data_IF_347390769778
#
_entry.id   IF_347390769778
#
_cell.length_a   1.000
_cell.length_b   1.000
_cell.length_c   1.000
_cell.angle_alpha   90.00
_cell.angle_beta   90.00
_cell.angle_gamma   90.00
#
_symmetry.space_group_name_H-M   'P 1'
#
loop_
_entity.id
_entity.type
_entity.pdbx_description
1 polymer ?
#
# COMPACT_ATOMS: atom_id res chain seq x y z
N UNK A 1 -12.34 -11.79 -2.24
CA UNK A 1 -11.91 -10.55 -2.55
C UNK A 1 -11.68 -9.88 -3.99
N UNK A 2 -10.47 -10.40 -4.38
CA UNK A 2 -10.59 -10.16 -6.10
C UNK A 2 -12.18 -9.54 -6.37
N UNK A 3 -13.07 -10.92 -6.75
CA UNK A 3 -14.11 -10.79 -7.45
C UNK A 3 -15.25 -9.24 -6.77
N UNK A 4 -15.24 -8.86 -5.12
CA UNK A 4 -15.83 -7.57 -4.68
C UNK A 4 -14.81 -6.47 -5.02
N UNK A 5 -13.78 -6.40 -5.34
CA UNK A 5 -12.68 -5.36 -5.60
C UNK A 5 -13.16 -5.04 -7.13
N UNK A 6 -13.62 -5.93 -8.11
CA UNK A 6 -14.01 -6.21 -9.29
C UNK A 6 -15.29 -5.49 -10.14
N UNK A 7 -16.29 -5.86 -8.80
CA UNK A 7 -17.76 -5.23 -9.08
C UNK A 7 -17.67 -3.84 -8.94
N UNK A 8 -19.22 -3.47 -10.01
CA UNK A 8 -19.95 -2.05 -9.94
C UNK A 8 -20.13 -1.52 -8.74
N UNK A 9 -19.36 -0.37 -8.88
CA UNK A 9 -19.45 0.60 -7.46
C UNK A 9 -20.54 0.34 -6.85
N UNK A 10 -22.29 0.86 -7.71
CA UNK A 10 -23.10 0.44 -6.65
C UNK A 10 -23.77 -0.80 -5.70
N UNK A 11 -22.76 -2.04 -7.14
CA UNK A 11 -23.30 -2.99 -6.08
C UNK A 11 -22.19 -3.74 -5.07
N UNK A 12 -20.79 -3.15 -5.20
CA UNK A 12 -20.01 -3.25 -3.73
C UNK A 12 -20.60 -2.24 -2.78
N UNK A 13 -21.11 -0.97 -3.30
CA UNK A 13 -21.39 -0.24 -2.23
C UNK A 13 -23.08 -0.91 -1.32
N UNK A 14 -23.69 -1.55 -1.95
CA UNK A 14 -24.62 -2.69 -1.74
C UNK A 14 -24.66 -3.31 -0.41
N UNK A 15 -23.04 -3.91 -0.97
CA UNK A 15 -22.72 -5.30 -0.30
C UNK A 15 -22.09 -4.60 1.31
N UNK A 16 -21.12 -3.53 1.18
CA UNK A 16 -20.60 -3.10 2.37
C UNK A 16 -21.47 -2.39 3.30
N UNK A 17 -22.96 -1.69 2.84
CA UNK A 17 -23.72 -1.47 3.35
C UNK A 17 -24.34 -2.18 3.98
N UNK A 18 -24.75 -3.51 3.34
CA UNK A 18 -25.30 -5.00 4.24
C UNK A 18 -24.36 -5.34 5.35
N UNK A 19 -23.05 -5.32 5.26
CA UNK A 19 -22.52 -5.85 5.87
C UNK A 19 -21.44 -5.15 7.14
N UNK A 20 -22.09 -3.55 6.70
CA UNK A 20 -21.87 -2.29 8.28
C UNK A 20 -23.24 -2.88 9.04
N UNK A 21 -24.46 -2.75 8.31
CA UNK A 21 -25.53 -2.91 9.11
C UNK A 21 -25.27 -4.24 9.85
N UNK A 22 -25.28 -5.45 9.77
CA UNK A 22 -24.93 -6.71 10.44
C UNK A 22 -23.99 -6.87 11.39
N UNK A 23 -22.63 -5.89 11.13
CA UNK A 23 -21.71 -5.77 12.21
C UNK A 23 -21.88 -4.67 13.23
N UNK A 24 -23.16 -3.82 12.84
CA UNK A 24 -22.91 -2.38 13.96
C UNK A 24 -21.67 -1.23 13.58
N UNK A 25 -21.30 -1.21 12.49
CA UNK A 25 -20.25 -0.45 11.84
C UNK A 25 -20.88 0.44 11.09
N UNK A 26 -20.15 1.49 10.92
CA UNK A 26 -19.96 2.46 9.89
C UNK A 26 -19.91 1.76 8.32
N UNK A 27 -20.12 2.42 7.48
CA UNK A 27 -20.54 1.75 5.76
C UNK A 27 -19.03 1.83 5.72
N UNK A 28 -18.57 3.50 5.90
CA UNK A 28 -16.46 3.69 5.48
C UNK A 28 -15.51 3.08 6.01
N UNK A 29 -16.30 2.43 7.41
CA UNK A 29 -15.41 2.02 8.29
C UNK A 29 -15.12 0.54 7.52
N UNK A 30 -16.46 -0.29 6.97
CA UNK A 30 -16.29 -1.33 6.28
C UNK A 30 -15.58 -1.46 4.97
N UNK A 31 -15.96 -0.18 4.14
CA UNK A 31 -15.18 -0.04 2.74
C UNK A 31 -13.21 -0.18 3.28
N UNK A 32 -13.18 0.68 4.16
CA UNK A 32 -11.62 1.33 4.31
C UNK A 32 -11.22 -0.59 4.25
N UNK A 33 -11.51 -1.55 5.38
CA UNK A 33 -11.16 -2.69 5.61
C UNK A 33 -11.38 -3.25 4.90
N UNK A 34 -11.82 -3.31 4.08
CA UNK A 34 -12.29 -4.11 2.75
C UNK A 34 -10.55 -4.08 1.72
N UNK A 35 -10.74 -2.65 1.64
CA UNK A 35 -9.64 -2.01 0.46
C UNK A 35 -8.26 -2.68 0.80
N UNK A 36 -7.93 -1.93 2.30
CA UNK A 36 -6.73 -2.14 2.83
C UNK A 36 -6.37 -3.33 2.86
N UNK A 37 -7.35 -4.61 3.49
CA UNK A 37 -7.03 -6.18 3.20
C UNK A 37 -6.67 -6.63 1.95
N UNK A 38 -7.22 -5.72 0.98
CA UNK A 38 -7.46 -6.37 -0.75
C UNK A 38 -5.89 -6.09 -0.98
N UNK A 39 -5.42 -4.51 -0.56
CA UNK A 39 -4.14 -4.23 -0.75
C UNK A 39 -2.66 -5.09 -0.42
N UNK A 40 -3.19 -5.17 0.43
CA UNK A 40 -2.00 -6.36 1.83
C UNK A 40 -1.91 -7.71 0.74
N UNK A 41 -3.55 -8.27 0.17
CA UNK A 41 -3.53 -9.64 0.03
C UNK A 41 -2.37 -9.26 -1.60
N UNK A 42 -2.67 -8.47 -2.41
CA UNK A 42 -2.28 -7.91 -3.94
C UNK A 42 -0.36 -8.05 -3.40
N UNK A 43 -0.17 -7.17 -2.71
CA UNK A 43 1.05 -6.93 -2.42
C UNK A 43 2.03 -8.09 -2.42
N UNK A 44 1.63 -8.93 -1.16
CA UNK A 44 2.02 -10.26 -0.97
C UNK A 44 1.65 -11.25 -1.90
N UNK A 45 0.90 -10.71 -2.17
CA UNK A 45 0.86 -12.44 -3.86
C UNK A 45 1.99 -11.73 -4.90
N UNK A 46 2.58 -10.43 -4.58
CA UNK A 46 3.47 -10.94 -6.22
C UNK A 46 4.81 -11.38 -5.80
N UNK A 47 5.53 -12.05 -6.83
CA UNK A 47 6.63 -12.78 -6.45
C UNK A 47 8.04 -11.75 -6.46
N UNK A 48 7.90 -10.83 -6.64
CA UNK A 48 9.01 -9.88 -7.02
C UNK A 48 9.07 -9.36 -5.32
N UNK A 49 8.07 -9.23 -4.75
CA UNK A 49 8.09 -8.69 -3.38
C UNK A 49 8.08 -10.09 -2.11
N UNK A 50 7.85 -11.16 -2.74
CA UNK A 50 8.46 -11.96 -1.40
C UNK A 50 9.47 -12.24 -0.69
N UNK A 51 9.39 -12.60 0.50
CA UNK A 51 10.24 -11.97 1.50
C UNK A 51 10.98 -10.71 1.42
N UNK A 52 10.94 -9.96 0.80
CA UNK A 52 10.95 -8.48 0.75
C UNK A 52 9.89 -7.30 1.02
N UNK A 53 8.80 -7.90 1.36
CA UNK A 53 7.93 -7.18 2.60
C UNK A 53 7.34 -7.23 3.63
N UNK A 54 7.55 -7.31 4.94
CA UNK A 54 7.48 -7.32 6.42
C UNK A 54 6.41 -6.63 6.51
N UNK A 55 5.32 -6.97 7.00
CA UNK A 55 3.94 -5.95 7.67
C UNK A 55 4.30 -5.41 9.12
N UNK A 56 4.88 -4.53 9.41
CA UNK A 56 4.97 -4.39 10.72
C UNK A 56 3.69 -3.11 11.15
N UNK A 57 4.58 -2.96 12.89
CA UNK A 57 3.14 -1.42 13.08
C UNK A 57 2.35 -2.04 13.63
N UNK A 58 1.86 -1.12 14.97
CA UNK A 58 0.69 -1.57 15.38
C UNK A 58 -0.57 -2.29 14.41
N UNK A 59 -0.99 -1.61 13.62
CA UNK A 59 -1.94 -1.78 12.56
C UNK A 59 -1.99 -3.76 12.36
N UNK A 60 -0.57 -4.17 12.70
CA UNK A 60 -0.27 -5.78 11.94
C UNK A 60 -0.69 -6.52 13.40
N UNK A 61 -0.69 -5.72 14.88
CA UNK A 61 -1.12 -6.81 15.52
C UNK A 61 -2.82 -6.48 16.11
N UNK A 62 -2.87 -5.19 15.72
CA UNK A 62 -4.57 -5.24 15.70
C UNK A 62 -5.21 -6.02 15.01
N UNK A 63 -5.12 -6.11 13.63
CA UNK A 63 -6.07 -7.56 13.08
C UNK A 63 -5.49 -8.67 13.26
N UNK A 64 -4.60 -9.05 13.81
CA UNK A 64 -4.30 -10.59 14.13
C UNK A 64 -4.43 -10.96 15.30
N UNK A 65 -4.58 -9.97 16.47
CA UNK A 65 -5.02 -9.66 17.64
C UNK A 65 -6.31 -9.58 18.54
N UNK A 66 -7.03 -9.41 17.38
CA UNK A 66 -8.65 -8.02 17.71
C UNK A 66 -8.50 -6.85 18.89
N UNK A 67 -7.57 -6.78 18.95
CA UNK A 67 -6.89 -5.80 20.77
C UNK A 67 -7.66 -3.91 20.54
N UNK A 68 -7.83 -4.05 19.50
CA UNK A 68 -7.93 -2.57 19.51
C UNK A 68 -9.52 -2.37 18.84
N UNK A 69 -10.71 -1.99 19.22
CA UNK A 69 -12.31 -1.69 18.56
C UNK A 69 -11.45 -0.64 17.47
N UNK A 70 -10.50 0.13 17.51
CA UNK A 70 -10.44 1.69 16.67
C UNK A 70 -10.18 0.95 14.85
N UNK A 71 -10.38 1.37 14.06
CA UNK A 71 -10.16 0.72 12.78
C UNK A 71 -8.99 1.65 12.97
N UNK A 72 -7.89 1.31 11.97
CA UNK A 72 -7.03 1.16 12.11
C UNK A 72 -6.49 1.99 10.32
N UNK A 73 -6.84 3.36 9.73
CA UNK A 73 -6.28 3.57 8.18
C UNK A 73 -4.98 3.30 7.85
N UNK A 74 -3.90 3.58 8.48
CA UNK A 74 -2.73 3.47 8.04
C UNK A 74 -1.88 1.73 8.09
N UNK A 75 -1.49 1.42 6.86
CA UNK A 75 -0.71 0.57 6.79
C UNK A 75 0.74 0.71 6.98
N UNK A 76 1.30 -0.05 7.58
CA UNK A 76 2.85 0.35 7.91
C UNK A 76 3.42 -1.31 7.01
N UNK A 77 4.26 -1.05 6.27
CA UNK A 77 5.21 -1.86 5.82
C UNK A 77 6.63 -1.51 5.70
N UNK A 78 7.85 -2.33 6.15
CA UNK A 78 8.94 -1.86 5.78
C UNK A 78 9.12 -2.88 4.67
N UNK A 79 10.15 -2.32 3.78
CA UNK A 79 10.42 -3.34 2.37
C UNK A 79 12.20 -3.17 2.50
N UNK A 80 12.65 -4.31 1.96
CA UNK A 80 14.24 -4.21 1.55
C UNK A 80 14.14 -3.50 0.23
N UNK A 81 14.71 -2.46 0.56
CA UNK A 81 14.77 -1.64 -1.02
C UNK A 81 16.32 -2.41 -1.51
N UNK A 82 17.62 -2.76 -0.57
CA UNK A 82 18.16 -3.57 -1.72
C UNK A 82 17.59 -4.93 -2.34
N UNK A 83 16.87 -5.65 -1.84
CA UNK A 83 16.83 -6.72 -2.07
C UNK A 83 15.65 -6.88 -3.58
N UNK A 84 15.19 -5.14 -3.33
CA UNK A 84 14.24 -4.90 -4.81
C UNK A 84 15.26 -4.12 -5.49
N UNK A 85 16.43 -3.90 -5.56
CA UNK A 85 17.46 -3.37 -6.62
C UNK A 85 17.68 -1.48 -6.48
N UNK A 86 16.76 -1.36 -5.29
CA UNK A 86 17.20 0.09 -4.57
C UNK A 86 18.13 0.75 -4.23
N UNK A 87 19.67 0.57 -4.50
CA UNK A 87 20.84 0.23 -4.26
C UNK A 87 21.31 1.70 -4.67
N UNK A 88 22.61 2.15 -4.50
CA UNK A 88 23.40 3.57 -5.09
C UNK A 88 22.72 4.90 -5.25
N UNK A 89 22.70 5.11 -6.14
CA UNK A 89 21.59 6.46 -6.74
C UNK A 89 19.96 6.69 -6.85
N UNK A 90 19.70 4.77 -6.45
CA UNK A 90 18.02 4.49 -7.10
C UNK A 90 17.73 4.19 -5.35
N UNK A 91 18.84 4.33 -4.12
CA UNK A 91 18.36 3.92 -3.02
C UNK A 91 17.47 5.11 -2.39
N UNK A 92 16.17 4.93 -2.13
CA UNK A 92 15.20 5.64 -1.59
C UNK A 92 15.65 6.52 -0.26
N UNK A 93 16.65 6.67 0.76
CA UNK A 93 16.87 6.69 1.75
C UNK A 93 17.78 7.75 1.22
N UNK A 94 18.33 8.24 0.56
CA UNK A 94 19.81 9.10 0.46
C UNK A 94 18.97 10.40 1.31
N UNK A 95 19.60 11.40 1.37
CA UNK A 95 19.47 13.15 1.95
C UNK A 95 18.85 13.95 0.87
N UNK A 96 19.41 13.56 -0.34
CA UNK A 96 19.26 14.46 -1.73
C UNK A 96 17.49 14.33 -2.09
N UNK A 97 16.99 13.75 -2.00
CA UNK A 97 15.66 12.73 -2.22
C UNK A 97 14.56 13.50 -2.18
N UNK A 98 14.22 14.55 -1.62
CA UNK A 98 13.07 15.56 -1.35
C UNK A 98 12.12 14.85 -1.87
N UNK A 99 10.91 14.97 -0.73
CA UNK A 99 9.55 14.40 -1.05
C UNK A 99 8.67 14.35 -2.69
N UNK A 100 9.30 15.62 -3.09
CA UNK A 100 8.91 16.04 -4.51
C UNK A 100 9.12 15.79 -5.90
N UNK A 101 10.21 14.78 -5.61
CA UNK A 101 10.74 14.59 -7.11
C UNK A 101 10.97 12.62 -7.60
N UNK A 102 9.56 12.41 -7.32
CA UNK A 102 9.15 11.10 -7.70
C UNK A 102 8.30 11.23 -9.12
N UNK A 103 8.91 11.28 -10.36
CA UNK A 103 8.76 11.56 -11.48
C UNK A 103 7.99 10.25 -11.92
N UNK A 104 7.05 9.97 -12.57
CA UNK A 104 6.68 8.88 -13.06
C UNK A 104 7.75 8.44 -14.50
N UNK A 105 7.78 7.15 -13.58
CA UNK A 105 8.89 6.05 -14.71
C UNK A 105 8.33 5.48 -15.80
N UNK A 106 8.10 6.86 -17.20
CA UNK A 106 7.64 6.44 -18.19
C UNK A 106 9.12 6.28 -19.13
N UNK A 107 9.02 4.92 -19.74
CA UNK A 107 9.53 4.15 -20.70
C UNK A 107 10.66 5.00 -21.53
N UNK A 108 12.10 4.29 -20.08
CA UNK A 108 13.40 3.49 -20.95
C UNK A 108 13.96 4.66 -22.09
N UNK A 109 14.41 5.86 -21.27
CA UNK A 109 15.43 6.71 -22.11
C UNK A 109 15.64 7.34 -20.80
N UNK A 110 17.16 7.47 -19.70
CA UNK A 110 17.18 8.70 -18.51
C UNK A 110 18.29 9.39 -19.82
N UNK A 111 18.18 10.95 -20.27
CA UNK A 111 19.17 11.93 -20.77
C UNK A 111 19.73 12.58 -19.58
N UNK A 112 21.13 11.94 -19.10
CA UNK A 112 21.69 12.59 -18.34
C UNK A 112 22.04 14.26 -18.65
N UNK A 113 21.64 14.95 -17.27
CA UNK A 113 21.53 16.26 -18.08
C UNK A 113 22.75 16.63 -17.28
N UNK A 114 23.92 16.79 -18.39
CA UNK A 114 25.58 17.69 -18.20
C UNK A 114 25.01 18.34 -17.07
N UNK A 115 25.81 18.86 -15.84
CA UNK A 115 26.74 19.89 -15.28
C UNK A 115 26.75 21.19 -16.38
N UNK A 116 26.72 21.72 -16.17
CA UNK A 116 27.53 23.06 -15.84
C UNK A 116 27.28 24.13 -14.88
N UNK A 117 28.49 24.25 -13.80
CA UNK A 117 29.77 24.70 -14.97
C UNK A 117 29.38 26.45 -14.51
N UNK A 118 29.45 27.15 -13.32
CA UNK A 118 29.81 29.04 -13.47
C UNK A 118 29.44 28.91 -11.63
#
# INVERSE_FOLDING_TARGET
>A
MNKVARMPARERAELFAETAERKALAEAIIEKDFWVCWVLKQLFSIDAFNGRLLFKGGTSLSKIFHTINRFSEDIDLAVDYAALGFTGSRDPRQENISKSMLTPVENGAIMAGVGRGQ
#
